data_IF_943524847744
#
_entry.id   IF_943524847744
#
_cell.length_a   1.000
_cell.length_b   1.000
_cell.length_c   1.000
_cell.angle_alpha   90.00
_cell.angle_beta   90.00
_cell.angle_gamma   90.00
#
_symmetry.space_group_name_H-M   'P 1'
#
loop_
_entity.id
_entity.type
_entity.pdbx_description
1 polymer ?
#
# COMPACT_ATOMS: atom_id res chain seq x y z
N UNK A 1 -15.28 -28.81 48.88
CA UNK A 1 -14.16 -27.53 48.31
C UNK A 1 -15.16 -26.73 48.01
N UNK A 2 -14.73 -25.67 48.46
CA UNK A 2 -15.27 -24.21 47.71
C UNK A 2 -14.34 -23.89 46.66
N UNK A 3 -14.55 -23.79 45.49
CA UNK A 3 -13.77 -23.73 44.30
C UNK A 3 -13.33 -21.95 44.31
N UNK A 4 -11.92 -22.03 44.42
CA UNK A 4 -11.29 -21.05 44.31
C UNK A 4 -11.63 -19.37 44.38
N UNK A 5 -11.73 -18.55 44.15
CA UNK A 5 -12.02 -17.42 43.64
C UNK A 5 -12.04 -17.03 42.17
N UNK A 6 -12.71 -16.72 41.01
CA UNK A 6 -12.09 -16.68 39.85
C UNK A 6 -12.13 -14.70 39.74
N UNK A 7 -10.68 -15.08 39.48
CA UNK A 7 -9.97 -13.26 39.54
C UNK A 7 -10.19 -13.22 37.84
N UNK A 8 -11.83 -12.96 37.76
CA UNK A 8 -11.89 -12.21 36.79
C UNK A 8 -11.35 -10.65 36.15
N UNK A 9 -9.79 -10.99 36.00
CA UNK A 9 -9.09 -9.59 35.50
C UNK A 9 -9.11 -9.31 34.27
N UNK A 10 -11.15 -8.96 33.76
CA UNK A 10 -11.26 -8.41 32.83
C UNK A 10 -10.51 -6.74 32.54
N UNK A 11 -9.32 -7.18 31.94
CA UNK A 11 -8.79 -5.58 31.20
C UNK A 11 -9.91 -5.17 30.59
N UNK A 12 -10.93 -4.50 31.04
CA UNK A 12 -11.77 -3.63 30.36
C UNK A 12 -11.00 -2.44 29.03
N UNK A 13 -10.90 -2.87 28.09
CA UNK A 13 -10.74 -1.14 27.12
C UNK A 13 -10.87 -0.17 27.69
N UNK A 14 -10.53 0.56 28.59
CA UNK A 14 -11.02 1.64 28.28
C UNK A 14 -10.76 2.74 27.40
N UNK A 15 -10.19 2.64 25.94
CA UNK A 15 -10.22 3.66 24.70
C UNK A 15 -11.10 2.64 23.78
N UNK A 16 -12.00 3.20 23.30
CA UNK A 16 -12.85 2.69 22.42
C UNK A 16 -11.69 2.50 20.77
N UNK A 17 -11.85 1.48 20.01
CA UNK A 17 -11.24 1.27 18.92
C UNK A 17 -11.86 1.55 18.21
N UNK A 18 -11.02 2.55 16.72
CA UNK A 18 -11.98 2.71 15.93
C UNK A 18 -11.43 2.03 15.01
N UNK A 19 -12.83 1.06 14.47
CA UNK A 19 -12.75 0.04 13.80
C UNK A 19 -13.07 0.01 12.24
N UNK A 20 -13.50 1.41 11.85
CA UNK A 20 -13.49 2.00 10.64
C UNK A 20 -12.17 2.25 9.68
N UNK A 21 -12.38 1.91 8.59
CA UNK A 21 -11.05 1.35 7.48
C UNK A 21 -10.79 3.45 7.07
N UNK A 22 -9.85 3.89 7.05
CA UNK A 22 -9.31 5.00 6.46
C UNK A 22 -10.15 5.30 5.20
N UNK A 23 -10.08 6.50 4.47
CA UNK A 23 -10.52 6.02 3.51
C UNK A 23 -9.94 5.62 2.18
N UNK A 24 -8.90 5.85 2.09
CA UNK A 24 -7.64 4.99 1.01
C UNK A 24 -7.47 4.05 1.08
N UNK A 25 -8.37 2.88 2.62
CA UNK A 25 -7.35 1.44 2.46
C UNK A 25 -7.81 0.78 1.35
N UNK A 26 -8.93 0.80 0.00
CA UNK A 26 -8.73 -0.13 -0.89
C UNK A 26 -7.18 0.42 -1.78
N UNK A 27 -6.91 1.73 -1.72
CA UNK A 27 -5.54 2.06 -2.43
C UNK A 27 -4.74 1.55 -1.39
N UNK A 28 -4.71 1.30 -0.25
CA UNK A 28 -3.59 0.78 0.64
C UNK A 28 -3.07 -0.44 0.21
N UNK A 29 -4.54 -0.91 0.55
CA UNK A 29 -4.66 -2.99 0.16
C UNK A 29 -4.18 -3.20 -0.88
N UNK A 30 -4.29 -2.68 -2.23
CA UNK A 30 -3.99 -3.08 -3.63
C UNK A 30 -2.49 -2.58 -3.46
N UNK A 31 -1.80 -1.25 -3.20
CA UNK A 31 -0.29 -1.30 -3.31
C UNK A 31 0.59 -2.16 -2.28
N UNK A 32 0.27 -2.60 -1.26
CA UNK A 32 0.68 -3.43 -0.08
C UNK A 32 0.73 -5.05 -0.66
N UNK A 33 -0.53 -5.58 -1.34
CA UNK A 33 -0.29 -6.56 -2.63
C UNK A 33 0.98 -6.52 -3.05
N UNK A 34 1.19 -5.40 -3.64
CA UNK A 34 2.50 -4.76 -5.12
C UNK A 34 3.79 -4.80 -4.11
N UNK A 35 3.12 -4.08 -3.18
CA UNK A 35 5.39 -4.52 -2.07
C UNK A 35 5.49 -5.53 -2.05
N UNK A 36 4.18 -6.30 -1.49
CA UNK A 36 4.74 -7.73 -1.12
C UNK A 36 4.89 -8.62 -2.71
N UNK A 37 4.66 -8.68 -3.77
CA UNK A 37 5.08 -9.07 -4.94
C UNK A 37 6.58 -8.79 -5.05
N UNK A 38 6.93 -7.46 -4.71
CA UNK A 38 8.16 -7.39 -5.02
C UNK A 38 9.34 -7.83 -3.99
N UNK A 39 8.78 -7.85 -2.83
CA UNK A 39 9.45 -8.44 -1.77
C UNK A 39 9.79 -9.94 -2.08
N UNK A 40 8.91 -10.52 -2.87
CA UNK A 40 9.36 -12.17 -3.30
C UNK A 40 9.98 -12.65 -4.78
N UNK A 41 10.15 -13.88 -4.78
CA UNK A 41 10.42 -14.01 -6.14
C UNK A 41 9.17 -13.93 -7.40
N UNK A 42 8.50 -13.08 -7.39
CA UNK A 42 7.41 -13.24 -8.47
C UNK A 42 7.67 -13.00 -10.25
N UNK A 43 7.58 -14.33 -10.82
CA UNK A 43 7.52 -14.64 -12.00
C UNK A 43 8.75 -13.88 -12.35
N UNK A 44 8.60 -12.77 -13.41
CA UNK A 44 9.68 -12.45 -14.55
C UNK A 44 9.32 -10.74 -14.05
N UNK A 45 10.30 -10.40 -14.44
CA UNK A 45 10.26 -8.62 -13.71
C UNK A 45 9.49 -7.73 -14.44
N UNK A 46 8.80 -8.36 -16.05
CA UNK A 46 7.95 -8.02 -16.84
C UNK A 46 6.96 -8.44 -16.76
N UNK A 47 6.34 -9.59 -15.55
CA UNK A 47 5.45 -9.59 -15.05
C UNK A 47 5.11 -8.80 -14.22
N UNK A 48 5.85 -8.35 -13.35
CA UNK A 48 6.03 -7.92 -11.81
C UNK A 48 5.76 -5.93 -12.23
N UNK A 49 6.46 -5.40 -13.69
CA UNK A 49 6.37 -4.24 -13.93
C UNK A 49 4.50 -4.24 -14.60
N UNK A 50 3.91 -5.41 -15.11
CA UNK A 50 3.05 -5.75 -15.50
C UNK A 50 1.92 -5.53 -14.47
N UNK A 51 2.05 -6.21 -13.44
CA UNK A 51 1.19 -5.85 -12.12
C UNK A 51 1.19 -4.62 -11.31
N UNK A 52 2.82 -4.09 -11.89
CA UNK A 52 2.48 -2.71 -10.48
C UNK A 52 1.48 -1.97 -11.80
N UNK A 53 1.63 -1.91 -13.20
CA UNK A 53 0.90 -0.65 -14.25
C UNK A 53 -0.28 -0.64 -13.49
N UNK A 54 -0.67 -2.42 -13.71
CA UNK A 54 -2.65 -2.30 -13.20
C UNK A 54 -2.71 -2.06 -11.94
N UNK A 55 -2.53 -2.02 -11.33
CA UNK A 55 -2.05 -1.56 -9.52
C UNK A 55 -2.80 0.15 -9.60
N UNK A 56 -1.41 0.30 -10.19
CA UNK A 56 -1.72 1.86 -10.10
C UNK A 56 -2.91 2.61 -10.85
N UNK A 57 -2.71 2.56 -12.01
CA UNK A 57 -4.42 2.23 -13.10
C UNK A 57 -5.52 1.93 -11.76
N UNK A 58 -5.88 1.07 -11.13
CA UNK A 58 -6.67 0.63 -10.30
C UNK A 58 -6.71 1.66 -9.09
N UNK A 59 -5.14 2.16 -8.31
CA UNK A 59 -4.92 2.86 -7.30
C UNK A 59 -5.55 4.35 -7.72
N UNK A 60 -5.39 4.66 -9.07
CA UNK A 60 -6.13 5.96 -9.42
C UNK A 60 -7.79 6.08 -9.30
N UNK A 61 -8.21 5.28 -10.07
CA UNK A 61 -9.23 4.83 -10.47
C UNK A 61 -10.08 5.68 -9.02
N UNK A 62 -10.01 4.39 -8.09
CA UNK A 62 -10.04 4.34 -6.75
C UNK A 62 -10.40 6.04 -5.91
N UNK A 63 -9.09 6.55 -6.23
CA UNK A 63 -8.69 7.84 -5.79
C UNK A 63 -9.96 8.80 -6.15
N UNK A 64 -10.19 8.35 -7.68
CA UNK A 64 -10.73 9.54 -8.51
C UNK A 64 -12.25 9.31 -7.94
N UNK A 65 -13.08 7.74 -7.51
CA UNK A 65 -14.00 7.85 -6.82
C UNK A 65 -14.05 8.37 -5.62
N UNK A 66 -13.05 8.50 -4.75
CA UNK A 66 -12.91 9.42 -3.49
C UNK A 66 -12.98 10.52 -3.76
N UNK A 67 -12.50 11.46 -5.01
CA UNK A 67 -12.34 12.78 -5.20
C UNK A 67 -14.32 13.41 -5.62
N UNK A 68 -14.78 12.69 -6.34
CA UNK A 68 -15.94 12.64 -6.93
C UNK A 68 -16.94 12.67 -6.09
N UNK A 69 -16.94 12.17 -4.68
CA UNK A 69 -17.48 11.65 -3.72
C UNK A 69 -17.12 12.84 -2.54
N UNK A 70 -16.30 14.04 -3.10
CA UNK A 70 -16.02 14.82 -2.04
C UNK A 70 -15.26 14.42 -1.03
N UNK A 71 -14.87 13.41 -0.68
CA UNK A 71 -14.15 12.10 0.54
C UNK A 71 -12.81 12.67 0.86
N UNK A 72 -12.13 13.19 -0.10
CA UNK A 72 -10.79 13.24 -0.29
C UNK A 72 -10.43 14.97 -0.62
N UNK A 73 -9.36 15.47 0.16
CA UNK A 73 -8.94 17.22 -0.53
C UNK A 73 -8.04 16.68 -1.94
N UNK A 74 -8.30 17.59 -3.22
CA UNK A 74 -7.55 17.59 -4.39
C UNK A 74 -6.00 17.53 -4.30
N UNK A 75 -5.73 18.00 -3.20
CA UNK A 75 -4.19 17.63 -3.17
C UNK A 75 -3.44 17.00 -2.58
N UNK A 76 -4.43 15.85 -1.86
CA UNK A 76 -3.99 14.22 -1.33
C UNK A 76 -4.04 13.50 -2.44
N UNK A 77 -4.98 13.97 -3.45
CA UNK A 77 -5.25 12.72 -4.94
C UNK A 77 -3.94 13.23 -5.73
N UNK A 78 -3.66 14.40 -5.71
CA UNK A 78 -2.25 14.99 -6.71
C UNK A 78 -1.00 14.35 -6.23
N UNK A 79 -0.81 14.74 -4.69
CA UNK A 79 0.37 13.89 -3.82
C UNK A 79 0.56 11.94 -4.60
N UNK A 80 -1.27 11.15 -4.58
CA UNK A 80 -0.98 10.15 -4.12
C UNK A 80 -0.26 9.47 -5.91
N UNK A 81 -0.90 10.33 -7.18
CA UNK A 81 -0.52 10.34 -8.49
C UNK A 81 0.88 10.40 -8.24
N UNK A 82 1.23 11.98 -8.01
CA UNK A 82 2.72 11.70 -8.06
C UNK A 82 3.52 10.77 -7.99
N UNK A 83 3.21 10.02 -6.64
CA UNK A 83 3.99 9.02 -6.32
C UNK A 83 3.64 7.70 -6.89
N UNK A 84 3.00 7.56 -7.68
CA UNK A 84 2.38 6.60 -8.10
C UNK A 84 3.02 6.17 -9.75
N UNK A 85 3.06 7.61 -9.99
CA UNK A 85 3.82 7.63 -10.88
C UNK A 85 5.44 7.44 -10.97
N UNK A 86 5.64 7.97 -9.65
CA UNK A 86 7.21 7.31 -9.66
C UNK A 86 7.26 6.03 -9.36
N UNK A 87 6.70 5.66 -8.76
CA UNK A 87 6.64 4.23 -8.48
C UNK A 87 6.21 2.98 -9.80
N UNK A 88 5.55 3.61 -11.21
CA UNK A 88 5.84 3.26 -12.25
C UNK A 88 7.26 3.28 -12.72
N UNK A 89 7.69 4.46 -12.95
CA UNK A 89 8.92 4.66 -13.44
C UNK A 89 10.00 3.21 -12.77
N UNK A 90 10.32 3.45 -11.41
CA UNK A 90 11.14 2.50 -10.69
C UNK A 90 10.93 1.23 -11.45
N UNK A 91 9.66 0.87 -11.52
CA UNK A 91 9.25 -0.68 -11.50
C UNK A 91 9.65 -0.90 -13.38
N UNK A 92 9.76 0.02 -14.59
CA UNK A 92 10.50 -0.08 -15.61
C UNK A 92 11.89 0.19 -15.25
N UNK A 93 12.81 0.62 -14.46
CA UNK A 93 13.95 0.53 -14.24
C UNK A 93 14.48 -1.27 -13.83
N UNK A 94 13.70 -1.72 -12.57
CA UNK A 94 13.05 -2.92 -12.35
C UNK A 94 13.30 -3.69 -13.56
N UNK A 95 12.26 -3.69 -14.78
CA UNK A 95 11.92 -4.70 -15.75
C UNK A 95 13.08 -4.10 -16.92
N UNK A 96 14.01 -3.18 -16.78
CA UNK A 96 15.08 -2.81 -17.39
C UNK A 96 16.61 -3.46 -16.59
N UNK A 97 16.53 -3.22 -15.76
CA UNK A 97 17.89 -4.31 -14.98
C UNK A 97 17.92 -5.94 -15.41
N UNK A 98 19.60 -5.72 -15.60
CA UNK A 98 20.02 -6.94 -16.36
C UNK A 98 21.11 -7.78 -14.95
N UNK A 99 21.62 -7.12 -14.15
CA UNK A 99 22.61 -7.64 -13.48
C UNK A 99 21.56 -7.79 -12.65
N UNK A 100 21.83 -8.48 -11.46
CA UNK A 100 21.10 -9.28 -10.11
C UNK A 100 21.46 -8.31 -9.14
N UNK A 101 22.36 -7.42 -8.85
CA UNK A 101 22.85 -6.41 -8.11
C UNK A 101 22.14 -5.31 -8.40
N UNK A 102 21.90 -4.77 -9.41
CA UNK A 102 21.54 -3.39 -9.57
C UNK A 102 19.89 -3.91 -9.49
N UNK A 103 19.02 -5.16 -9.76
CA UNK A 103 17.93 -5.33 -10.40
C UNK A 103 17.64 -5.27 -8.26
N UNK A 104 17.83 -6.03 -7.45
CA UNK A 104 17.97 -5.38 -5.87
C UNK A 104 17.91 -4.22 -5.66
N UNK A 105 18.79 -3.68 -5.76
CA UNK A 105 18.66 -2.18 -5.46
C UNK A 105 17.73 -1.23 -6.06
N UNK A 106 17.11 -1.64 -7.28
CA UNK A 106 15.80 -0.91 -7.99
C UNK A 106 14.50 -1.79 -7.57
N UNK A 107 14.48 -2.91 -6.81
CA UNK A 107 13.47 -3.41 -6.29
C UNK A 107 12.98 -2.74 -5.05
N UNK A 108 14.82 -2.75 -3.87
CA UNK A 108 14.31 -1.76 -2.70
C UNK A 108 13.50 -0.50 -3.21
N UNK A 109 14.47 0.09 -4.10
CA UNK A 109 13.57 1.72 -4.30
C UNK A 109 12.08 1.69 -4.82
N UNK A 110 11.81 0.68 -6.04
CA UNK A 110 10.22 0.37 -6.12
C UNK A 110 9.49 0.21 -4.58
N UNK A 111 9.97 -0.62 -3.68
CA UNK A 111 9.37 -1.06 -2.92
C UNK A 111 8.87 0.56 -1.55
N UNK A 112 10.41 0.93 -1.70
CA UNK A 112 10.08 2.01 -0.52
C UNK A 112 9.35 3.23 -1.45
N UNK A 113 8.88 3.29 -2.65
CA UNK A 113 8.37 3.98 -3.12
C UNK A 113 6.77 3.39 -2.82
N UNK A 114 6.52 2.23 -3.20
CA UNK A 114 5.30 2.05 -2.98
C UNK A 114 4.68 2.20 -1.55
N UNK A 115 5.75 1.99 -0.69
CA UNK A 115 5.43 2.36 1.34
C UNK A 115 4.93 3.48 1.27
N UNK A 116 5.72 4.62 0.68
CA UNK A 116 5.28 6.00 0.25
C UNK A 116 3.81 6.88 -0.41
N UNK A 117 3.78 5.44 -0.92
CA UNK A 117 2.29 5.64 -1.75
C UNK A 117 0.79 4.97 -0.42
N UNK A 118 1.28 4.05 0.16
CA UNK A 118 0.44 3.63 0.71
C UNK A 118 0.47 4.91 2.32
N UNK A 119 1.43 5.26 2.61
CA UNK A 119 1.33 6.04 3.51
C UNK A 119 0.25 7.44 2.93
N UNK A 120 0.15 7.66 1.71
CA UNK A 120 -0.25 8.66 1.17
C UNK A 120 -1.50 8.51 1.37
N UNK A 121 -2.13 7.09 0.69
CA UNK A 121 -3.07 6.69 1.45
C UNK A 121 -3.85 6.81 2.31
N UNK A 122 -3.35 6.00 3.11
CA UNK A 122 -3.66 5.75 4.36
C UNK A 122 -4.07 7.77 5.41
N UNK A 123 -3.63 8.21 4.78
CA UNK A 123 -3.91 9.84 5.43
C UNK A 123 -4.85 10.33 4.91
N UNK A 124 -5.92 10.07 3.95
CA UNK A 124 -7.07 10.47 3.12
C UNK A 124 -8.14 10.66 4.29
#
# INVERSE_FOLDING_TARGET
>A
MPEPPNFEIGWKRTKEINLEKPKGYIIADFLEKLEGLMGREFGTTELLAKAGEIVAERAREEAEVLRDEGKVEERMITELFRVLRLMEMDLAMVKAAVKEETLGERLEQAKARCRQAILVALSF
#
